data_IF_633795468516
#
_entry.id   IF_633795468516
#
_cell.length_a   1.000
_cell.length_b   1.000
_cell.length_c   1.000
_cell.angle_alpha   90.00
_cell.angle_beta   90.00
_cell.angle_gamma   90.00
#
_symmetry.space_group_name_H-M   'P 1'
#
loop_
_entity.id
_entity.type
_entity.pdbx_description
1 polymer ?
#
# COMPACT_ATOMS: atom_id res chain seq x y z
N UNK A 1 -21.61 -3.19 4.35
CA UNK A 1 -21.46 -1.96 5.10
C UNK A 1 -19.95 -1.30 4.79
N UNK A 2 -20.23 -0.31 4.22
CA UNK A 2 -19.33 0.78 3.54
C UNK A 2 -18.19 0.84 4.73
N UNK A 3 -16.66 0.10 4.57
CA UNK A 3 -15.73 0.32 5.06
C UNK A 3 -15.14 1.78 5.04
N UNK A 4 -14.70 2.31 5.92
CA UNK A 4 -14.39 3.89 5.73
C UNK A 4 -12.91 3.59 6.64
N UNK A 5 -11.86 3.60 6.28
CA UNK A 5 -10.53 3.28 6.89
C UNK A 5 -9.68 5.12 6.79
N UNK A 6 -9.01 5.29 7.73
CA UNK A 6 -7.85 6.78 7.99
C UNK A 6 -6.46 5.75 7.74
N UNK A 7 -6.00 5.79 6.43
CA UNK A 7 -4.61 5.19 6.77
C UNK A 7 -3.32 5.98 6.30
N UNK A 8 -3.65 7.61 6.60
CA UNK A 8 -2.70 8.28 6.98
C UNK A 8 -1.34 8.63 6.02
N UNK A 9 -0.18 8.28 6.46
CA UNK A 9 0.53 8.30 5.71
C UNK A 9 1.10 6.87 5.61
N UNK A 10 0.37 5.61 5.88
CA UNK A 10 0.90 4.72 5.73
C UNK A 10 0.51 3.61 4.28
N UNK A 11 -0.59 3.78 3.69
CA UNK A 11 -0.93 3.28 2.29
C UNK A 11 -1.98 4.41 1.95
N UNK A 12 -1.21 4.88 0.41
CA UNK A 12 -1.99 5.83 -0.51
C UNK A 12 -2.37 4.95 -1.74
N UNK A 13 -2.85 5.54 -2.71
CA UNK A 13 -3.29 4.58 -3.63
C UNK A 13 -1.96 4.30 -4.76
N UNK A 14 -1.46 3.55 -5.62
CA UNK A 14 -0.45 3.39 -5.54
C UNK A 14 0.54 2.10 -5.21
N UNK A 15 0.59 2.65 -3.73
CA UNK A 15 1.62 2.29 -2.84
C UNK A 15 1.83 2.43 -1.53
N UNK A 16 2.85 2.52 -0.83
CA UNK A 16 3.07 2.57 0.74
C UNK A 16 3.67 4.26 1.12
N UNK A 17 3.57 4.90 1.95
CA UNK A 17 4.22 5.44 2.20
C UNK A 17 5.99 5.33 2.16
N UNK A 18 6.58 6.72 2.19
CA UNK A 18 7.62 6.63 1.46
C UNK A 18 8.88 6.55 3.03
N UNK A 19 9.75 5.47 2.38
CA UNK A 19 10.48 4.47 4.00
C UNK A 19 11.79 5.06 3.59
N UNK A 20 12.46 5.12 4.78
CA UNK A 20 13.70 5.74 4.82
C UNK A 20 14.85 4.02 4.57
N UNK A 21 14.43 2.81 4.90
CA UNK A 21 15.51 1.54 4.69
C UNK A 21 14.85 0.27 4.38
N UNK A 22 15.53 -0.44 3.63
CA UNK A 22 14.66 -1.45 3.21
C UNK A 22 13.89 -2.14 4.42
N UNK A 23 14.40 -2.22 5.94
CA UNK A 23 13.51 -3.18 7.02
C UNK A 23 12.33 -1.96 7.17
N UNK A 24 12.39 -0.66 6.95
CA UNK A 24 11.10 -0.08 7.41
C UNK A 24 10.25 -0.11 6.02
N UNK A 25 10.52 -0.87 4.88
CA UNK A 25 9.53 -1.44 3.69
C UNK A 25 9.16 -2.22 4.03
N UNK A 26 10.02 -3.43 4.85
CA UNK A 26 9.48 -4.68 4.80
C UNK A 26 8.18 -4.72 6.02
N UNK A 27 9.04 -3.34 7.18
CA UNK A 27 7.83 -3.48 8.02
C UNK A 27 6.55 -2.86 7.65
N UNK A 28 6.43 -1.83 6.96
CA UNK A 28 5.20 -1.05 6.33
C UNK A 28 4.52 -1.94 5.21
N UNK A 29 5.10 -2.73 4.45
CA UNK A 29 4.33 -4.17 3.75
C UNK A 29 3.58 -4.83 4.39
N UNK A 30 4.54 -5.13 5.62
CA UNK A 30 4.12 -6.65 6.94
C UNK A 30 2.61 -6.02 7.66
N UNK A 31 2.88 -4.39 7.82
CA UNK A 31 1.71 -4.09 8.14
C UNK A 31 0.57 -3.40 7.26
N UNK A 32 0.79 -3.24 6.32
CA UNK A 32 -0.32 -2.93 5.29
C UNK A 32 -0.73 -4.14 4.94
N UNK A 33 -0.41 -5.44 4.49
CA UNK A 33 -0.97 -6.98 4.33
C UNK A 33 -1.65 -7.01 5.41
N UNK A 34 -1.02 -7.46 6.54
CA UNK A 34 -1.37 -8.33 7.57
C UNK A 34 -2.82 -7.31 8.44
N UNK A 35 -2.84 -6.23 8.22
CA UNK A 35 -4.09 -5.49 9.05
C UNK A 35 -4.94 -4.67 8.08
N UNK A 36 -4.47 -3.98 6.98
CA UNK A 36 -4.95 -3.10 6.32
C UNK A 36 -5.82 -4.08 5.12
N UNK A 37 -5.13 -4.55 4.28
CA UNK A 37 -5.68 -6.05 3.74
C UNK A 37 -6.30 -7.00 4.09
N UNK A 38 -6.55 -7.27 5.89
CA UNK A 38 -7.59 -8.37 6.44
C UNK A 38 -8.81 -7.77 6.38
N UNK A 39 -9.31 -6.30 6.38
CA UNK A 39 -10.37 -5.27 6.20
C UNK A 39 -10.93 -6.15 4.63
N UNK A 40 -12.68 -5.76 4.15
CA UNK A 40 -13.06 -6.21 3.32
C UNK A 40 -12.73 -5.27 1.97
N UNK A 41 -12.68 -6.15 0.90
CA UNK A 41 -11.77 -5.40 -0.03
C UNK A 41 -12.92 -4.07 -0.63
N UNK A 42 -13.63 -3.93 -0.53
CA UNK A 42 -14.71 -2.69 -0.79
C UNK A 42 -14.19 -1.64 0.16
N UNK A 43 -13.29 -1.60 1.22
CA UNK A 43 -12.83 -0.34 2.17
C UNK A 43 -12.53 0.77 1.15
N UNK A 44 -13.16 1.83 1.34
CA UNK A 44 -12.59 2.87 1.43
C UNK A 44 -11.86 3.70 1.70
N UNK A 45 -10.33 3.99 1.49
CA UNK A 45 -9.47 4.86 2.09
C UNK A 45 -9.04 5.95 2.23
N UNK A 46 -8.58 6.35 3.35
CA UNK A 46 -8.29 8.01 3.13
C UNK A 46 -6.48 8.35 3.63
N UNK A 47 -5.86 8.82 2.38
CA UNK A 47 -4.72 8.98 3.19
C UNK A 47 -4.55 10.21 3.51
N UNK A 48 -3.18 10.61 4.14
CA UNK A 48 -2.78 12.12 5.07
C UNK A 48 -2.98 12.98 3.70
N UNK A 49 -2.53 12.65 2.64
CA UNK A 49 -2.61 13.54 1.50
C UNK A 49 -2.98 12.66 -0.13
N UNK A 50 -3.05 13.34 -0.76
CA UNK A 50 -3.52 12.82 -2.17
C UNK A 50 -5.30 12.49 -2.79
N UNK A 51 -4.96 12.11 -2.93
CA UNK A 51 -6.44 10.74 -3.19
C UNK A 51 -6.90 9.64 -2.42
N UNK A 52 -8.19 9.70 -2.42
CA UNK A 52 -8.70 8.28 -1.73
C UNK A 52 -8.68 7.22 -2.46
N UNK A 53 -8.72 6.34 -2.06
CA UNK A 53 -8.39 4.61 -3.15
C UNK A 53 -9.56 3.62 -2.03
N UNK A 54 -9.60 2.41 -2.87
CA UNK A 54 -10.05 1.00 -2.50
C UNK A 54 -9.34 0.21 -2.11
N UNK A 55 -9.42 -0.37 -1.35
CA UNK A 55 -8.51 -1.28 -1.17
C UNK A 55 -8.11 -2.79 -1.94
N UNK A 56 -9.53 -2.90 -2.62
CA UNK A 56 -9.56 -3.34 -3.58
C UNK A 56 -8.47 -3.75 -4.97
N UNK A 57 -8.67 -2.64 -5.03
CA UNK A 57 -7.54 -1.99 -6.56
C UNK A 57 -6.13 -2.17 -5.18
N UNK A 58 -5.95 -1.79 -4.42
CA UNK A 58 -4.29 -1.69 -3.83
C UNK A 58 -3.88 -2.96 -3.56
N UNK A 59 -4.96 -4.14 -3.41
CA UNK A 59 -4.35 -5.62 -3.05
C UNK A 59 -4.15 -5.90 -4.75
N UNK A 60 -5.00 -5.57 -5.59
CA UNK A 60 -4.51 -6.03 -6.88
C UNK A 60 -3.16 -5.49 -7.61
N UNK A 61 -3.03 -4.42 -6.85
CA UNK A 61 -1.81 -3.93 -8.10
C UNK A 61 -0.60 -4.47 -6.67
N UNK A 62 -0.63 -4.64 -5.33
CA UNK A 62 0.17 -4.79 -4.05
C UNK A 62 0.70 -6.49 -4.75
N UNK A 63 -0.31 -7.71 -5.90
CA UNK A 63 0.02 -8.71 -6.10
C UNK A 63 0.57 -8.62 -7.25
N UNK A 64 0.66 -7.90 -8.01
CA UNK A 64 1.72 -7.69 -8.97
C UNK A 64 2.76 -7.33 -8.63
N UNK A 65 2.85 -6.17 -7.52
CA UNK A 65 4.26 -5.84 -7.10
C UNK A 65 4.90 -6.73 -6.46
N UNK A 66 4.54 -7.64 -5.72
CA UNK A 66 4.94 -8.66 -5.12
C UNK A 66 5.11 -10.05 -6.47
N UNK A 67 4.77 -10.27 -7.55
CA UNK A 67 4.86 -11.26 -8.48
C UNK A 67 6.59 -10.53 -8.97
N UNK A 68 6.79 -9.48 -9.09
CA UNK A 68 7.98 -8.96 -9.90
C UNK A 68 9.24 -9.32 -9.26
N UNK A 69 10.10 -10.42 -9.59
CA UNK A 69 11.16 -11.00 -8.96
C UNK A 69 12.48 -9.70 -9.48
N UNK A 70 12.37 -8.23 -9.54
CA UNK A 70 12.95 -7.17 -10.02
C UNK A 70 12.72 -6.15 -9.27
N UNK A 71 12.91 -5.92 -8.16
CA UNK A 71 12.88 -4.64 -7.34
C UNK A 71 13.93 -4.08 -7.28
N UNK A 72 14.46 -2.78 -7.90
CA UNK A 72 15.01 -1.84 -8.40
C UNK A 72 15.42 -1.08 -7.23
N UNK A 73 14.56 -0.66 -6.82
CA UNK A 73 14.59 0.14 -5.23
C UNK A 73 13.76 -0.73 -4.02
N UNK A 74 14.65 -0.56 -3.35
CA UNK A 74 15.14 -0.90 -2.00
C UNK A 74 14.00 -0.96 -0.75
N UNK A 75 13.73 1.09 -0.70
CA UNK A 75 13.01 1.82 0.43
C UNK A 75 12.86 3.27 -0.62
N UNK A 76 12.38 4.19 -0.19
CA UNK A 76 11.90 5.55 -0.81
C UNK A 76 10.43 5.52 -0.91
N UNK A 77 10.50 6.34 -2.50
CA UNK A 77 9.43 6.19 -2.70
C UNK A 77 8.91 4.81 -3.32
N UNK A 78 8.14 4.05 -3.38
CA UNK A 78 7.86 2.68 -3.94
C UNK A 78 6.25 3.00 -4.02
N UNK A 79 6.12 2.07 -5.97
CA UNK A 79 5.03 2.57 -6.52
C UNK A 79 4.43 0.62 -6.55
N UNK A 80 3.32 -0.13 -6.50
CA UNK A 80 2.84 -1.33 -6.83
C UNK A 80 3.15 -1.31 -8.32
N UNK A 81 2.70 -0.27 -9.03
CA UNK A 81 3.01 -0.08 -10.48
C UNK A 81 3.42 1.12 -10.52
N UNK A 82 4.86 0.52 -11.32
CA UNK A 82 5.85 1.63 -11.87
C UNK A 82 5.05 2.06 -12.90
N UNK A 83 4.28 3.82 -13.30
CA UNK A 83 4.51 3.80 -14.47
C UNK A 83 5.79 3.56 -15.81
#
# INVERSE_FOLDING_TARGET
MDGHLFSGDTLFPRGPGKTQSEDHLNQIIDSISGKLFSLPEETIFYPGHGDDGELSESISEFEIYKSKNVHSQKFGDIEWLKS
#
